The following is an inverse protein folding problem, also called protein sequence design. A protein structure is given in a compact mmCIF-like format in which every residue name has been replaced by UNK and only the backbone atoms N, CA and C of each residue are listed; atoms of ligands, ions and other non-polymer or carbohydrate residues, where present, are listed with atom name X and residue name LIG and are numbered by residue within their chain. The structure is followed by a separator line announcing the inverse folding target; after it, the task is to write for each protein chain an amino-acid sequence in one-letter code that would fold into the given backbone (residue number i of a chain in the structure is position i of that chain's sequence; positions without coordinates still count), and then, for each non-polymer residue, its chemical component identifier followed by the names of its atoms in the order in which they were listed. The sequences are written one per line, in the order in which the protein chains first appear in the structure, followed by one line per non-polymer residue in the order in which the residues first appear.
data_IF_144688503100
#
_entry.id   IF_144688503100
#
_cell.length_a   1.000
_cell.length_b   1.000
_cell.length_c   1.000
_cell.angle_alpha   90.00
_cell.angle_beta   90.00
_cell.angle_gamma   90.00
#
_symmetry.space_group_name_H-M   'P 1'
#
loop_
_entity.id
_entity.type
_entity.pdbx_description
1 polymer ?
#
# COMPACT_ATOMS: atom_id res chain seq x y z
N UNK A 1 4.57 -73.02 -25.22
CA UNK A 1 4.35 -73.26 -23.96
C UNK A 1 5.27 -72.50 -23.00
N UNK A 2 5.31 -70.90 -22.87
CA UNK A 2 6.63 -70.52 -21.99
C UNK A 2 5.90 -70.35 -20.28
N UNK A 3 6.99 -71.35 -19.55
CA UNK A 3 6.72 -71.03 -18.15
C UNK A 3 7.26 -69.91 -17.62
N UNK A 4 6.27 -69.14 -17.42
CA UNK A 4 6.62 -67.59 -16.58
C UNK A 4 6.73 -68.28 -15.15
N UNK A 5 8.01 -67.78 -14.56
CA UNK A 5 8.89 -68.05 -13.44
C UNK A 5 8.29 -67.49 -12.47
N UNK A 6 7.51 -67.54 -11.52
CA UNK A 6 6.99 -66.52 -10.26
C UNK A 6 8.13 -66.00 -9.31
N UNK A 7 8.61 -64.69 -9.73
CA UNK A 7 9.25 -64.10 -8.50
C UNK A 7 8.37 -63.75 -7.13
N UNK A 8 9.17 -63.65 -6.35
CA UNK A 8 8.50 -63.58 -5.10
C UNK A 8 8.87 -62.01 -4.81
N UNK A 9 8.04 -61.74 -4.67
CA UNK A 9 7.14 -59.76 -3.82
C UNK A 9 8.79 -59.61 -2.93
N UNK A 10 9.65 -58.77 -3.28
CA UNK A 10 10.54 -58.31 -2.53
C UNK A 10 9.87 -56.90 -1.69
N UNK A 11 9.47 -57.50 -0.68
CA UNK A 11 9.03 -56.31 0.96
C UNK A 11 10.11 -55.36 1.08
N UNK A 12 10.13 -54.41 0.07
CA UNK A 12 11.17 -53.24 0.59
C UNK A 12 10.80 -52.57 1.72
N UNK A 13 11.21 -52.50 3.08
CA UNK A 13 11.00 -52.01 4.30
C UNK A 13 10.36 -50.67 3.90
N UNK A 14 9.36 -49.87 4.40
CA UNK A 14 9.24 -48.44 4.69
C UNK A 14 10.26 -47.58 5.41
N UNK A 15 11.32 -46.98 4.08
CA UNK A 15 12.28 -46.18 4.63
C UNK A 15 11.47 -44.92 5.04
N UNK A 16 11.27 -44.55 6.06
CA UNK A 16 10.60 -42.92 6.92
C UNK A 16 11.28 -41.76 6.44
N UNK A 17 10.68 -41.96 5.08
CA UNK A 17 10.33 -40.28 4.37
C UNK A 17 10.74 -39.25 5.75
N UNK A 18 12.14 -38.74 5.20
CA UNK A 18 12.69 -37.82 5.66
C UNK A 18 11.64 -36.85 6.28
N UNK A 19 11.36 -36.29 6.94
CA UNK A 19 10.50 -34.68 7.54
C UNK A 19 11.16 -33.98 6.58
N UNK A 20 10.60 -33.17 5.68
CA UNK A 20 11.37 -32.29 5.18
C UNK A 20 11.86 -31.04 6.33
N UNK A 21 12.93 -30.74 6.78
CA UNK A 21 13.46 -29.69 7.52
C UNK A 21 13.43 -28.79 6.62
N UNK A 22 12.77 -27.84 6.91
CA UNK A 22 12.20 -26.54 6.10
C UNK A 22 14.07 -25.88 6.58
N UNK A 23 14.41 -25.30 5.38
CA UNK A 23 16.32 -24.92 5.41
C UNK A 23 15.83 -23.49 6.06
N UNK A 24 16.72 -23.51 7.81
CA UNK A 24 16.75 -22.37 8.72
C UNK A 24 17.32 -21.51 7.86
N UNK A 25 16.88 -20.29 7.41
CA UNK A 25 17.36 -19.22 7.18
C UNK A 25 18.52 -18.16 7.88
N UNK A 26 19.44 -17.34 7.98
CA UNK A 26 19.75 -16.52 8.69
C UNK A 26 18.89 -15.62 8.32
N UNK A 27 18.54 -14.35 9.25
CA UNK A 27 18.25 -13.10 9.18
C UNK A 27 19.37 -12.49 8.03
N UNK A 28 19.32 -11.74 7.28
CA UNK A 28 20.19 -11.21 6.52
C UNK A 28 20.31 -9.70 6.74
N UNK A 29 21.54 -9.44 7.43
CA UNK A 29 22.07 -7.99 7.63
C UNK A 29 22.55 -7.53 6.76
N UNK A 30 22.38 -6.18 6.48
CA UNK A 30 22.28 -5.24 4.93
C UNK A 30 23.28 -3.98 5.94
N UNK A 31 24.90 -4.65 5.78
CA UNK A 31 25.52 -3.16 6.45
C UNK A 31 25.55 -2.43 5.15
N UNK A 32 25.88 -1.34 5.43
CA UNK A 32 26.54 -0.33 5.11
C UNK A 32 26.81 0.71 6.07
N UNK A 33 28.01 1.45 5.04
CA UNK A 33 28.55 2.89 5.45
C UNK A 33 27.58 4.24 4.97
N UNK A 34 27.33 4.86 5.81
CA UNK A 34 26.38 6.48 5.64
C UNK A 34 27.34 6.95 4.20
N UNK A 35 26.59 7.48 3.40
CA UNK A 35 27.11 8.16 2.29
C UNK A 35 26.39 9.49 2.09
N UNK A 36 27.31 10.57 2.97
CA UNK A 36 27.18 11.81 2.92
C UNK A 36 26.61 12.43 1.47
N UNK A 37 25.38 13.01 1.89
CA UNK A 37 25.23 13.92 0.34
C UNK A 37 26.31 15.25 -0.18
N UNK A 38 27.46 14.72 -0.91
CA UNK A 38 28.69 15.68 -1.54
C UNK A 38 27.82 15.90 -3.28
N UNK A 39 28.10 17.19 -3.43
CA UNK A 39 28.20 17.53 -4.29
C UNK A 39 26.98 17.06 -5.37
N UNK A 40 25.80 17.07 -4.90
CA UNK A 40 24.79 16.55 -5.15
C UNK A 40 24.50 15.28 -5.18
N UNK A 41 25.29 14.50 -4.65
CA UNK A 41 25.35 13.28 -4.76
C UNK A 41 25.35 12.14 -3.70
N UNK A 42 24.45 11.15 -2.81
CA UNK A 42 25.40 10.25 -2.39
C UNK A 42 25.62 8.77 -2.66
N UNK A 43 26.51 8.54 -2.62
CA UNK A 43 26.74 7.32 -3.85
C UNK A 43 26.68 8.11 -4.90
N UNK A 44 25.80 6.68 -5.72
CA UNK A 44 25.54 6.92 -7.13
C UNK A 44 23.91 7.75 -7.62
N UNK A 45 23.58 8.28 -6.39
CA UNK A 45 22.16 8.92 -5.66
C UNK A 45 22.03 10.29 -5.94
N UNK A 46 21.25 11.00 -6.61
CA UNK A 46 21.33 12.32 -6.75
C UNK A 46 20.54 12.57 -5.46
N UNK A 47 21.26 13.87 -4.64
CA UNK A 47 20.47 14.10 -3.44
C UNK A 47 20.41 15.90 -3.11
N UNK A 48 19.71 15.78 -2.18
CA UNK A 48 19.88 17.35 -1.67
C UNK A 48 19.49 17.59 -0.26
N UNK A 49 21.20 17.76 0.91
CA UNK A 49 20.78 17.38 2.20
C UNK A 49 20.66 16.40 2.81
N UNK A 50 20.35 15.27 2.18
CA UNK A 50 19.74 13.83 2.65
C UNK A 50 21.18 12.89 2.19
N UNK A 51 21.73 12.11 3.59
CA UNK A 51 22.43 10.85 3.30
C UNK A 51 21.66 9.73 3.13
N UNK A 52 22.27 9.16 2.07
CA UNK A 52 21.82 7.44 2.00
C UNK A 52 22.35 6.72 3.24
N UNK A 53 21.90 5.64 4.07
CA UNK A 53 22.01 5.26 5.13
C UNK A 53 22.16 3.95 4.92
N UNK A 54 21.28 3.70 4.00
CA UNK A 54 21.41 1.78 3.36
C UNK A 54 20.53 1.66 2.25
N UNK A 55 20.65 0.54 1.05
CA UNK A 55 20.21 0.19 0.44
C UNK A 55 20.14 -1.56 0.38
N UNK A 56 18.66 -2.05 0.25
CA UNK A 56 17.99 -3.53 0.24
C UNK A 56 18.52 -3.51 -1.14
N UNK A 57 19.23 -4.73 -2.29
CA UNK A 57 18.71 -4.69 -3.22
C UNK A 57 17.75 -5.68 -3.46
N UNK A 58 16.50 -6.03 -4.56
CA UNK A 58 15.90 -7.16 -4.51
C UNK A 58 16.34 -8.68 -4.74
N UNK A 59 17.59 -8.52 -4.93
CA UNK A 59 18.40 -10.24 -4.74
C UNK A 59 18.01 -10.62 -3.47
N UNK A 60 18.32 -9.81 -2.22
CA UNK A 60 18.50 -9.61 -1.41
C UNK A 60 17.37 -10.51 -0.76
N UNK A 61 16.43 -9.27 -1.03
CA UNK A 61 14.56 -9.73 -0.69
C UNK A 61 13.89 -10.62 -1.92
N UNK A 62 14.91 -11.47 -2.48
CA UNK A 62 14.80 -12.69 -3.11
C UNK A 62 12.95 -12.34 -3.91
N UNK A 63 12.95 -11.26 -4.71
CA UNK A 63 11.68 -10.78 -5.38
C UNK A 63 12.63 -10.45 -6.47
N UNK A 64 11.46 -10.05 -7.95
CA UNK A 64 12.14 -9.53 -8.75
C UNK A 64 11.57 -8.04 -9.13
N UNK A 65 10.44 -7.52 -8.38
CA UNK A 65 10.28 -6.59 -8.17
C UNK A 65 9.47 -5.65 -6.60
N UNK A 66 9.45 -4.29 -6.45
CA UNK A 66 9.35 -3.77 -5.76
C UNK A 66 8.69 -2.86 -5.85
N UNK A 67 6.96 -3.01 -4.95
CA UNK A 67 6.17 -1.91 -5.38
C UNK A 67 6.11 -0.46 -4.14
N UNK A 68 4.97 -0.55 -3.68
CA UNK A 68 4.81 0.38 -2.67
C UNK A 68 5.47 -0.12 -0.97
N UNK A 69 5.81 1.04 -0.22
CA UNK A 69 5.90 0.71 1.13
C UNK A 69 5.43 1.44 2.47
N UNK A 70 5.41 0.36 3.40
CA UNK A 70 4.63 1.76 4.65
C UNK A 70 5.54 1.09 6.04
N UNK A 71 5.79 1.94 6.86
CA UNK A 71 6.06 1.84 7.91
C UNK A 71 5.44 1.40 9.45
N UNK A 72 6.25 0.81 10.34
CA UNK A 72 5.55 0.13 11.67
C UNK A 72 7.11 1.11 12.26
N UNK A 73 5.98 2.13 13.50
CA UNK A 73 6.81 1.86 14.54
C UNK A 73 6.37 1.13 15.99
N UNK A 74 7.23 0.22 16.44
CA UNK A 74 6.65 -0.89 17.40
C UNK A 74 6.39 -0.14 18.99
N UNK A 75 5.42 0.25 20.04
CA UNK A 75 4.76 1.30 20.20
C UNK A 75 5.54 0.80 21.39
N UNK A 76 5.83 -0.41 21.77
CA UNK A 76 6.54 -1.09 23.10
C UNK A 76 7.74 -1.26 23.21
N UNK A 77 8.38 -1.34 21.66
CA UNK A 77 9.82 -1.21 21.92
C UNK A 77 10.51 -0.46 21.05
N UNK A 78 10.44 0.66 19.82
CA UNK A 78 10.30 1.88 19.31
C UNK A 78 11.14 1.42 18.48
N UNK A 79 11.00 -0.27 18.17
CA UNK A 79 11.76 -0.26 16.61
C UNK A 79 10.78 -0.10 15.94
N UNK A 80 11.43 0.46 14.83
CA UNK A 80 10.64 0.70 13.40
C UNK A 80 11.28 0.01 12.41
N UNK A 81 10.41 -0.50 11.72
CA UNK A 81 10.40 -1.44 10.88
C UNK A 81 10.01 -0.92 9.19
N UNK A 82 10.01 -1.57 7.92
CA UNK A 82 9.89 -1.33 6.56
C UNK A 82 8.61 -2.06 6.35
N UNK A 83 7.68 -2.41 5.83
CA UNK A 83 6.73 -3.50 5.19
C UNK A 83 7.00 -2.99 3.52
N UNK A 84 7.76 -3.61 3.05
CA UNK A 84 7.73 -3.74 1.73
C UNK A 84 7.07 -4.55 0.54
N UNK A 85 5.99 -4.17 -0.03
CA UNK A 85 5.74 -4.69 -0.66
C UNK A 85 6.59 -5.16 -2.16
N UNK A 86 6.47 -6.26 -3.02
CA UNK A 86 7.10 -7.10 -3.87
C UNK A 86 6.12 -7.47 -4.45
N UNK A 87 6.29 -7.90 -5.82
CA UNK A 87 5.56 -9.15 -6.64
C UNK A 87 5.07 -10.34 -6.14
N UNK A 88 5.56 -11.19 -5.03
CA UNK A 88 5.37 -12.03 -4.81
C UNK A 88 5.23 -12.55 -2.88
N UNK A 89 5.05 -10.91 -2.61
CA UNK A 89 4.92 -11.03 -1.18
C UNK A 89 5.08 -9.54 -0.52
N UNK A 90 4.96 -9.72 1.01
CA UNK A 90 5.27 -8.63 1.91
C UNK A 90 6.63 -8.91 2.74
N UNK A 91 7.64 -7.97 2.37
CA UNK A 91 9.17 -8.29 3.06
C UNK A 91 9.31 -7.16 4.26
N UNK A 92 9.60 -7.70 5.45
CA UNK A 92 9.78 -7.04 6.61
C UNK A 92 11.41 -7.11 7.37
N UNK A 93 11.25 -5.51 7.10
CA UNK A 93 13.00 -4.77 7.56
C UNK A 93 13.16 -3.71 8.71
N UNK A 94 13.53 -4.68 9.57
CA UNK A 94 14.33 -3.96 10.95
C UNK A 94 15.40 -2.88 10.33
N UNK A 95 14.68 -1.72 10.75
CA UNK A 95 15.28 -0.03 10.47
C UNK A 95 15.91 0.28 11.81
N UNK A 96 15.58 -0.47 12.43
CA UNK A 96 16.24 0.32 13.90
C UNK A 96 18.01 1.16 14.20
N UNK A 97 18.25 0.49 13.39
CA UNK A 97 19.74 0.92 12.92
C UNK A 97 19.88 0.95 11.58
N UNK A 98 19.89 2.19 10.88
CA UNK A 98 19.47 2.41 9.39
C UNK A 98 21.01 1.43 8.60
N UNK A 99 22.31 1.70 9.77
CA UNK A 99 23.37 1.06 8.35
C UNK A 99 23.45 -0.15 8.83
N UNK A 100 22.70 -0.53 9.53
CA UNK A 100 22.68 -2.14 9.86
C UNK A 100 21.19 -2.75 9.76
N UNK A 101 20.39 -2.37 8.46
CA UNK A 101 19.06 -3.07 7.87
C UNK A 101 19.43 -4.33 8.19
N UNK A 102 18.34 -4.80 8.66
CA UNK A 102 18.02 -6.44 9.02
C UNK A 102 17.04 -6.97 8.12
N UNK A 103 16.91 -7.67 6.76
CA UNK A 103 15.94 -8.21 6.85
C UNK A 103 15.20 -9.55 7.59
N UNK A 104 14.36 -9.37 8.07
CA UNK A 104 13.67 -10.28 8.79
C UNK A 104 12.80 -11.71 8.46
N UNK A 105 12.04 -11.50 7.18
CA UNK A 105 11.20 -12.71 6.82
C UNK A 105 10.32 -11.78 5.50
N UNK A 106 9.42 -12.82 5.28
CA UNK A 106 8.57 -12.61 4.43
C UNK A 106 6.94 -13.21 4.27
N UNK A 107 5.79 -12.47 4.34
CA UNK A 107 4.77 -12.86 4.22
C UNK A 107 4.13 -13.05 2.89
N UNK A 108 4.05 -14.32 1.75
CA UNK A 108 3.87 -14.42 1.24
C UNK A 108 2.65 -14.42 0.54
N UNK A 109 2.56 -13.76 -1.14
CA UNK A 109 0.97 -13.37 -2.16
C UNK A 109 0.40 -14.44 -1.22
N UNK A 110 -0.94 -13.91 -1.16
CA UNK A 110 -2.41 -14.98 -0.73
C UNK A 110 -2.42 -15.62 -2.24
N UNK A 111 -2.16 -15.59 -3.57
CA UNK A 111 -2.78 -15.89 -4.63
C UNK A 111 -1.23 -16.09 -5.66
N UNK A 112 -1.21 -15.76 -6.97
CA UNK A 112 -0.37 -15.25 -7.74
C UNK A 112 0.56 -14.18 -7.64
N UNK A 113 1.66 -13.70 -8.35
CA UNK A 113 2.67 -12.87 -8.31
C UNK A 113 1.65 -11.81 -9.29
N UNK A 114 1.82 -10.67 -8.47
CA UNK A 114 1.69 -8.74 -9.11
C UNK A 114 2.70 -8.23 -8.60
N UNK A 115 2.98 -7.45 -9.88
CA UNK A 115 3.74 -6.27 -9.41
C UNK A 115 3.44 -5.11 -8.60
N UNK A 116 1.69 -5.01 -8.60
CA UNK A 116 1.27 -3.90 -7.74
C UNK A 116 0.95 -4.49 -6.39
N UNK A 117 1.13 -3.98 -5.27
CA UNK A 117 0.42 -4.13 -3.96
C UNK A 117 0.73 -3.01 -3.10
N UNK A 118 -0.58 -2.82 -2.39
CA UNK A 118 -0.52 -1.57 -1.44
C UNK A 118 -0.52 -2.42 0.24
N UNK A 119 -0.04 -1.66 0.63
CA UNK A 119 -0.01 -1.34 2.64
C UNK A 119 -0.16 -0.43 3.18
N UNK A 120 -1.38 -0.58 4.28
CA UNK A 120 -1.57 0.16 5.30
C UNK A 120 -1.33 -0.42 6.60
N UNK A 121 -0.93 0.66 8.04
CA UNK A 121 -1.09 -0.01 8.85
C UNK A 121 -1.91 0.18 10.30
N UNK A 122 -2.46 -0.57 10.86
CA UNK A 122 -3.45 0.05 11.61
C UNK A 122 -3.42 -0.86 13.00
N UNK A 123 -3.34 -0.22 14.50
CA UNK A 123 -3.40 -1.27 15.32
C UNK A 123 -2.29 -2.23 15.74
N UNK A 124 -0.81 -2.09 15.31
CA UNK A 124 -0.19 -2.78 15.19
C UNK A 124 -0.11 -4.80 13.98
N UNK A 125 -1.12 -3.81 13.25
CA UNK A 125 -1.50 -4.70 12.11
C UNK A 125 -1.40 -4.56 10.26
N UNK A 126 -0.91 -5.26 9.56
CA UNK A 126 -0.48 -4.86 8.44
C UNK A 126 -1.28 -5.35 7.71
N UNK A 127 -2.21 -4.90 7.16
CA UNK A 127 -3.64 -4.85 5.80
C UNK A 127 -2.30 -4.64 4.47
N UNK A 128 -2.61 -5.75 3.56
CA UNK A 128 -2.19 -5.99 2.16
C UNK A 128 -3.58 -6.24 0.87
N UNK A 129 -3.31 -5.60 0.03
CA UNK A 129 -3.78 -6.36 -1.20
C UNK A 129 -2.95 -6.08 -2.25
N UNK A 130 -3.63 -6.71 -3.42
CA UNK A 130 -2.78 -7.10 -4.38
C UNK A 130 -3.80 -6.94 -5.82
N UNK A 131 -3.36 -6.52 -7.18
CA UNK A 131 -3.71 -6.87 -8.19
C UNK A 131 -3.42 -8.25 -8.97
N UNK A 132 -3.05 -8.96 -7.89
CA UNK A 132 -3.33 -10.28 -8.23
C UNK A 132 -4.54 -11.22 -8.52
N UNK A 133 -5.41 -11.79 -8.75
CA UNK A 133 -6.14 -12.01 -8.87
C UNK A 133 -7.03 -13.07 -7.64
N UNK A 134 -8.20 -12.85 -7.56
CA UNK A 134 -8.48 -13.79 -5.99
C UNK A 134 -7.93 -13.47 -4.83
N UNK A 135 -6.84 -12.16 -4.66
CA UNK A 135 -6.03 -11.97 -3.61
C UNK A 135 -6.75 -11.66 -2.63
N UNK A 136 -7.96 -10.94 -2.57
CA UNK A 136 -8.65 -9.72 -1.47
C UNK A 136 -7.45 -9.37 -0.42
N UNK A 137 -7.37 -9.30 1.28
CA UNK A 137 -7.01 -8.64 1.92
C UNK A 137 -6.60 -9.64 2.83
N UNK A 138 -4.90 -9.61 3.05
CA UNK A 138 -4.13 -10.29 3.69
C UNK A 138 -3.78 -9.46 5.26
N UNK A 139 -4.16 -9.92 6.05
CA UNK A 139 -3.64 -9.05 7.62
C UNK A 139 -2.65 -10.12 8.41
N UNK A 140 -2.05 -8.97 9.00
CA UNK A 140 -0.55 -9.74 9.65
C UNK A 140 -0.43 -9.35 10.67
N UNK A 141 0.19 -9.70 12.39
CA UNK A 141 0.01 -8.87 13.25
C UNK A 141 1.88 -8.83 13.50
N UNK A 142 1.85 -7.75 13.46
CA UNK A 142 3.41 -7.27 13.21
C UNK A 142 4.26 -6.79 14.28
N UNK A 143 3.38 -7.32 15.66
CA UNK A 143 3.98 -8.28 16.93
C UNK A 143 4.93 -9.02 16.76
N UNK A 144 4.79 -9.78 15.55
CA UNK A 144 4.87 -11.13 15.55
C UNK A 144 6.83 -10.95 15.05
N UNK A 145 6.93 -9.59 14.29
CA UNK A 145 8.36 -9.01 14.02
C UNK A 145 8.99 -9.23 15.15
N UNK A 146 8.84 -8.83 16.53
CA UNK A 146 9.68 -8.61 17.99
C UNK A 146 10.52 -10.00 18.07
N UNK A 147 12.14 -9.51 18.58
CA UNK A 147 12.88 -10.76 18.46
C UNK A 147 13.06 -11.55 17.79
N UNK A 148 12.89 -11.39 16.09
CA UNK A 148 13.17 -12.57 15.46
C UNK A 148 15.03 -12.52 15.37
N UNK A 149 15.13 -13.49 15.40
CA UNK A 149 16.92 -14.21 15.36
C UNK A 149 17.02 -14.64 13.81
N UNK A 150 15.86 -14.87 13.38
CA UNK A 150 16.29 -15.87 12.58
C UNK A 150 15.35 -15.51 10.89
N UNK A 151 15.25 -15.87 9.91
CA UNK A 151 14.79 -15.74 8.82
C UNK A 151 12.92 -16.47 9.15
N UNK A 152 12.07 -15.56 8.61
CA UNK A 152 11.09 -16.09 8.54
C UNK A 152 9.93 -16.22 7.48
N UNK A 153 9.27 -17.71 6.92
CA UNK A 153 8.66 -17.33 6.05
C UNK A 153 7.16 -17.39 6.83
N UNK A 154 6.57 -16.12 6.43
CA UNK A 154 5.63 -15.56 8.08
C UNK A 154 4.15 -16.42 7.11
N UNK A 155 3.20 -16.51 7.78
CA UNK A 155 1.69 -16.88 7.42
C UNK A 155 0.40 -15.70 7.82
N UNK A 156 -0.33 -15.00 6.88
CA UNK A 156 -1.22 -14.35 7.32
C UNK A 156 -2.38 -14.55 8.61
N UNK A 157 -2.24 -14.08 9.53
CA UNK A 157 -3.18 -14.27 10.92
C UNK A 157 -4.80 -13.82 10.21
N UNK A 158 -4.96 -13.41 9.06
CA UNK A 158 -6.41 -13.48 8.49
C UNK A 158 -6.03 -13.13 7.46
N UNK A 159 -7.61 -13.22 6.48
CA UNK A 159 -7.49 -13.10 5.11
C UNK A 159 -9.05 -13.20 4.80
N UNK A 160 -9.61 -11.46 4.24
CA UNK A 160 -10.89 -11.47 3.90
C UNK A 160 -10.99 -11.44 2.01
N UNK A 161 -11.68 -12.69 1.45
CA UNK A 161 -11.39 -13.02 0.16
C UNK A 161 -12.33 -12.62 -0.62
N UNK A 162 -13.60 -11.80 -0.14
CA UNK A 162 -14.91 -11.12 -0.80
C UNK A 162 -14.75 -10.42 -1.76
N UNK A 163 -13.26 -9.98 -2.17
CA UNK A 163 -13.37 -9.17 -3.37
C UNK A 163 -12.18 -10.22 -3.85
N UNK A 164 -12.17 -9.77 -5.40
CA UNK A 164 -10.63 -10.14 -5.71
C UNK A 164 -9.46 -9.59 -5.60
N UNK A 165 -9.02 -9.35 -7.14
CA UNK A 165 -7.84 -7.85 -6.90
C UNK A 165 -8.57 -6.36 -6.05
N UNK A 166 -7.18 -5.65 -5.38
CA UNK A 166 -7.51 -4.51 -5.43
C UNK A 166 -6.38 -3.79 -5.73
N UNK A 167 -6.38 -2.34 -6.03
CA UNK A 167 -5.03 -1.61 -6.40
C UNK A 167 -4.41 -1.00 -4.95
N UNK A 168 -5.37 -0.28 -4.30
CA UNK A 168 -4.72 0.56 -3.44
C UNK A 168 -5.93 0.02 -2.21
N UNK A 169 -5.18 0.75 -0.95
CA UNK A 169 -5.54 0.52 0.34
C UNK A 169 -5.71 1.37 0.93
N UNK A 170 -6.48 2.62 1.63
CA UNK A 170 -6.36 3.78 2.43
C UNK A 170 -6.94 3.69 3.98
N UNK A 171 -6.12 4.09 4.72
CA UNK A 171 -7.37 3.80 6.32
C UNK A 171 -7.66 5.07 7.08
N UNK A 172 -8.75 4.51 7.89
CA UNK A 172 -9.09 5.82 8.85
C UNK A 172 -8.42 5.55 10.04
N UNK A 173 -7.41 5.77 10.76
CA UNK A 173 -7.29 4.96 12.30
C UNK A 173 -8.35 5.66 13.10
N UNK A 174 -8.91 6.53 12.96
CA UNK A 174 -9.65 7.33 13.80
C UNK A 174 -11.02 6.24 13.69
N UNK A 175 -11.91 6.25 12.86
CA UNK A 175 -12.74 5.20 12.38
C UNK A 175 -12.58 3.70 12.94
N UNK A 176 -11.11 3.11 12.49
CA UNK A 176 -11.32 1.99 12.57
C UNK A 176 -11.93 1.03 11.62
N UNK A 177 -11.77 2.04 9.90
CA UNK A 177 -12.40 1.82 8.54
C UNK A 177 -10.93 1.74 7.84
N UNK A 178 -10.87 0.26 7.04
CA UNK A 178 -9.97 0.11 5.76
C UNK A 178 -10.70 0.43 4.54
N UNK A 179 -10.43 0.89 3.95
CA UNK A 179 -10.86 1.27 2.14
C UNK A 179 -10.45 0.60 1.20
N UNK A 180 -10.68 -0.49 0.75
CA UNK A 180 -9.69 -1.44 -0.41
C UNK A 180 -10.69 -0.41 -1.52
N UNK A 181 -9.43 0.01 -2.78
CA UNK A 181 -9.83 0.71 -3.81
C UNK A 181 -9.22 0.18 -4.97
N UNK A 182 -10.20 0.46 -6.25
CA UNK A 182 -9.56 0.23 -7.72
C UNK A 182 -10.17 -1.73 -7.58
N UNK A 183 -11.24 -2.30 -6.94
CA UNK A 183 -11.56 -3.41 -6.92
C UNK A 183 -12.96 -3.84 -7.50
N UNK A 184 -12.73 -5.24 -8.23
CA UNK A 184 -14.57 -5.62 -8.14
C UNK A 184 -15.35 -5.96 -6.75
N UNK A 185 -16.52 -5.52 -6.02
CA UNK A 185 -17.36 -4.73 -6.56
C UNK A 185 -16.88 -2.93 -6.83
N UNK A 186 -18.53 -2.43 -7.14
CA UNK A 186 -18.44 -0.72 -7.13
C UNK A 186 -17.75 -0.29 -7.62
N UNK A 187 -17.47 -0.28 -9.08
CA UNK A 187 -16.85 -0.23 -10.41
C UNK A 187 -15.89 0.72 -10.18
N UNK A 188 -15.16 -0.48 -9.47
CA UNK A 188 -13.27 0.17 -8.88
C UNK A 188 -13.62 1.65 -7.89
N UNK A 189 -14.57 1.85 -7.25
CA UNK A 189 -14.91 2.39 -6.33
C UNK A 189 -14.46 1.87 -5.03
N UNK A 190 -14.24 2.44 -3.64
CA UNK A 190 -13.81 2.14 -2.55
C UNK A 190 -15.10 1.22 -2.16
N UNK A 191 -13.84 0.10 -1.33
CA UNK A 191 -15.28 -1.07 -0.42
C UNK A 191 -15.07 -0.49 1.01
N UNK A 192 -15.63 -0.32 2.11
CA UNK A 192 -15.71 -0.19 3.77
C UNK A 192 -15.50 -1.49 4.17
N UNK A 193 -14.50 -1.53 4.77
CA UNK A 193 -14.26 -2.75 5.40
C UNK A 193 -14.00 -2.34 6.98
N UNK A 194 -14.62 -2.74 8.31
CA UNK A 194 -14.54 -2.72 9.48
C UNK A 194 -13.21 -3.70 9.95
N UNK A 195 -12.40 -2.88 10.66
CA UNK A 195 -11.07 -3.11 10.27
C UNK A 195 -10.67 -3.14 12.59
N UNK A 196 -11.84 -2.73 13.21
CA UNK A 196 -11.56 -2.57 14.56
C UNK A 196 -11.27 -3.64 15.51
N UNK A 197 -11.76 -4.51 14.87
CA UNK A 197 -10.82 -5.80 15.03
C UNK A 197 -10.08 -6.49 14.35
N UNK A 198 -8.57 -6.04 14.32
CA UNK A 198 -7.63 -6.41 13.00
C UNK A 198 -8.10 -7.74 12.29
N UNK A 199 -8.09 -8.45 13.22
CA UNK A 199 -8.03 -10.30 12.87
C UNK A 199 -9.80 -10.59 12.42
N UNK A 200 -10.56 -9.93 12.35
CA UNK A 200 -11.68 -10.47 11.93
C UNK A 200 -12.34 -8.99 10.81
N UNK A 201 -11.86 -8.94 9.70
CA UNK A 201 -12.49 -7.65 8.98
C UNK A 201 -13.57 -8.46 8.00
N UNK A 202 -14.70 -6.83 8.35
CA UNK A 202 -15.84 -7.28 7.72
C UNK A 202 -16.57 -5.86 6.75
N UNK A 203 -16.77 -6.68 5.44
CA UNK A 203 -17.28 -5.80 4.78
C UNK A 203 -18.12 -5.15 4.97
N UNK A 204 -18.54 -3.95 5.07
CA UNK A 204 -19.79 -2.86 5.82
C UNK A 204 -20.75 -1.87 4.44
N UNK A 205 -20.09 -1.98 3.06
CA UNK A 205 -20.62 -1.63 2.00
C UNK A 205 -19.58 -1.02 1.41
N UNK A 206 -19.60 -0.33 0.25
CA UNK A 206 -18.72 0.72 -0.78
C UNK A 206 -19.70 1.65 -1.61
N UNK A 207 -18.40 2.20 -2.13
CA UNK A 207 -18.81 3.45 -3.19
C UNK A 207 -18.60 3.28 -4.59
N UNK A 208 -19.49 3.30 -5.00
CA UNK A 208 -19.46 3.08 -6.68
C UNK A 208 -20.26 4.07 -7.72
N UNK A 209 -21.21 5.12 -7.45
CA UNK A 209 -21.63 5.84 -8.07
C UNK A 209 -20.73 6.97 -8.60
N UNK A 210 -19.36 6.75 -8.69
CA UNK A 210 -18.18 7.53 -9.75
C UNK A 210 -18.10 6.80 -10.19
N UNK A 211 -16.64 7.29 -11.29
CA UNK A 211 -15.39 6.40 -12.04
C UNK A 211 -14.67 6.01 -11.16
N UNK A 212 -13.99 5.20 -11.76
CA UNK A 212 -13.17 4.09 -11.31
C UNK A 212 -12.12 5.22 -10.00
N UNK A 213 -11.79 4.68 -8.92
CA UNK A 213 -11.15 5.25 -7.86
C UNK A 213 -9.73 4.67 -7.83
N UNK A 214 -8.54 5.21 -8.04
CA UNK A 214 -6.98 4.94 -8.08
C UNK A 214 -6.39 5.42 -6.78
N UNK A 215 -6.31 6.20 -5.97
CA UNK A 215 -6.23 6.02 -4.32
C UNK A 215 -7.20 7.06 -3.86
N UNK A 216 -7.27 6.85 -2.75
CA UNK A 216 -8.27 8.23 -1.64
C UNK A 216 -7.18 8.29 -0.51
N UNK A 217 -7.60 9.32 0.26
CA UNK A 217 -7.46 9.97 1.64
C UNK A 217 -8.99 9.70 2.35
N UNK A 218 -8.67 9.38 3.25
CA UNK A 218 -9.84 9.54 4.48
C UNK A 218 -9.42 10.10 5.41
N UNK A 219 -10.61 11.25 6.30
CA UNK A 219 -9.97 11.36 7.53
C UNK A 219 -11.57 11.48 7.95
N UNK A 220 -11.29 12.00 9.73
CA UNK A 220 -12.60 12.45 10.20
C UNK A 220 -12.25 13.90 10.19
N UNK A 221 -13.35 14.64 9.38
CA UNK A 221 -12.89 15.52 9.03
C UNK A 221 -12.95 16.72 10.60
N UNK A 222 -12.02 17.66 10.16
CA UNK A 222 -12.14 18.50 11.35
C UNK A 222 -11.60 20.02 10.93
N UNK A 223 -11.52 19.84 9.42
CA UNK A 223 -10.95 21.60 8.46
C UNK A 223 -12.46 22.38 8.13
N UNK A 224 -12.14 23.75 7.65
CA UNK A 224 -13.21 24.40 7.92
C UNK A 224 -14.60 24.67 7.66
N UNK A 225 -14.73 23.80 6.81
CA UNK A 225 -16.49 23.75 6.52
C UNK A 225 -17.08 23.31 7.91
N UNK A 226 -17.67 24.07 8.10
CA UNK A 226 -19.14 23.64 9.34
C UNK A 226 -19.66 22.08 9.12
N UNK A 227 -20.49 22.37 7.70
CA UNK A 227 -21.43 21.46 7.64
C UNK A 227 -20.94 19.86 7.88
N UNK A 228 -19.61 19.40 7.85
CA UNK A 228 -19.09 18.71 7.87
C UNK A 228 -18.08 18.25 8.57
N UNK A 229 -18.01 19.04 10.07
CA UNK A 229 -17.27 18.91 11.47
C UNK A 229 -17.35 17.09 12.12
N UNK A 230 -16.60 16.64 12.32
CA UNK A 230 -16.43 15.25 12.91
C UNK A 230 -17.18 14.30 11.72
N UNK A 231 -17.13 14.43 10.50
CA UNK A 231 -17.77 13.18 9.72
C UNK A 231 -16.88 12.84 9.09
N UNK A 232 -17.07 11.34 8.78
CA UNK A 232 -15.96 10.44 7.68
C UNK A 232 -15.56 11.11 6.44
N UNK A 233 -14.77 11.90 5.39
CA UNK A 233 -15.24 12.06 4.11
C UNK A 233 -13.56 11.72 3.86
N UNK A 234 -14.17 10.84 2.77
CA UNK A 234 -13.28 10.13 1.11
C UNK A 234 -13.12 11.60 0.29
N UNK A 235 -12.08 11.45 0.41
CA UNK A 235 -10.83 12.79 -1.22
C UNK A 235 -10.37 11.39 -1.88
N UNK A 236 -11.57 11.11 -3.08
CA UNK A 236 -11.26 9.72 -4.15
C UNK A 236 -9.97 10.23 -5.11
N UNK A 237 -8.89 10.19 -5.45
CA UNK A 237 -8.26 10.36 -7.12
C UNK A 237 -9.29 9.65 -8.14
N UNK A 238 -10.09 10.13 -8.73
CA UNK A 238 -10.60 9.69 -9.65
C UNK A 238 -10.16 9.54 -11.07
N UNK A 239 -10.24 8.34 -11.89
CA UNK A 239 -9.58 8.48 -12.94
C UNK A 239 -10.24 7.15 -14.16
N UNK A 240 -10.74 7.57 -15.45
CA UNK A 240 -10.80 6.67 -16.04
C UNK A 240 -10.21 6.49 -17.54
N UNK A 241 -8.79 6.59 -17.30
CA UNK A 241 -7.99 6.72 -18.25
C UNK A 241 -7.99 7.77 -19.50
N UNK A 242 -9.07 8.45 -18.90
CA UNK A 242 -9.53 8.98 -20.38
C UNK A 242 -10.06 10.50 -19.63
N UNK A 243 -10.63 11.49 -20.07
CA UNK A 243 -11.66 12.66 -19.74
C UNK A 243 -12.10 12.83 -18.25
N UNK A 244 -12.08 12.12 -17.69
CA UNK A 244 -13.01 11.81 -16.20
C UNK A 244 -12.06 12.27 -15.08
N UNK A 245 -10.94 13.04 -14.92
CA UNK A 245 -9.72 13.08 -14.10
C UNK A 245 -10.67 14.32 -13.37
N UNK A 246 -10.87 13.97 -11.62
CA UNK A 246 -11.29 14.89 -11.11
C UNK A 246 -11.14 14.26 -9.48
N UNK A 247 -11.14 15.25 -8.56
CA UNK A 247 -11.27 14.70 -7.17
C UNK A 247 -12.60 14.12 -6.54
N UNK A 248 -13.15 13.30 -6.30
CA UNK A 248 -14.07 13.02 -5.92
C UNK A 248 -14.19 12.80 -3.99
N UNK A 249 -15.51 13.91 -3.75
CA UNK A 249 -15.34 14.16 -2.56
C UNK A 249 -17.05 13.86 -1.51
N UNK A 250 -16.76 12.19 -0.69
CA UNK A 250 -18.00 11.92 -0.24
C UNK A 250 -17.55 11.86 1.21
N UNK A 251 -19.01 11.98 1.70
CA UNK A 251 -19.55 11.74 2.99
C UNK A 251 -19.36 9.85 3.26
N UNK A 252 -18.67 9.55 4.05
CA UNK A 252 -18.65 7.88 4.17
C UNK A 252 -19.06 7.55 5.36
N UNK A 253 -19.29 8.72 6.14
CA UNK A 253 -20.01 8.38 8.23
C UNK A 253 -20.93 7.01 8.54
N UNK A 254 -21.88 7.19 7.27
CA UNK A 254 -22.61 6.14 7.26
C UNK A 254 -22.30 5.29 5.91
N UNK A 255 -21.77 4.13 6.51
CA UNK A 255 -21.49 2.71 5.68
C UNK A 255 -22.13 2.39 4.62
N UNK A 256 -23.90 2.40 5.25
CA UNK A 256 -24.93 2.03 4.16
C UNK A 256 -25.40 2.96 3.70
N UNK A 257 -25.32 4.30 3.69
CA UNK A 257 -25.92 5.33 3.00
C UNK A 257 -24.59 6.53 2.20
N UNK A 258 -23.69 6.08 1.93
CA UNK A 258 -22.72 6.83 1.34
C UNK A 258 -23.27 8.29 0.56
N UNK A 259 -22.87 9.23 0.49
CA UNK A 259 -23.55 10.73 -0.68
C UNK A 259 -22.04 11.01 -1.57
N UNK A 260 -22.27 11.63 -2.36
CA UNK A 260 -21.05 12.33 -3.25
C UNK A 260 -21.85 13.54 -2.29
N UNK A 261 -20.48 14.42 -1.85
CA UNK A 261 -20.74 16.06 -1.52
C UNK A 261 -20.77 16.94 -2.95
N UNK A 262 -18.87 16.53 -3.87
CA UNK A 262 -18.54 17.48 -4.85
C UNK A 262 -17.47 16.58 -5.68
N UNK A 263 -17.40 17.15 -6.71
CA UNK A 263 -16.48 16.85 -7.43
C UNK A 263 -15.43 17.88 -8.06
N UNK A 264 -14.44 18.14 -7.49
CA UNK A 264 -13.28 18.95 -7.84
C UNK A 264 -12.41 18.48 -9.40
N UNK A 265 -12.64 19.17 -10.35
CA UNK A 265 -12.14 18.81 -11.44
C UNK A 265 -11.00 19.89 -11.60
N UNK A 266 -10.01 19.68 -13.36
CA UNK A 266 -8.88 20.74 -13.42
C UNK A 266 -8.73 20.63 -15.02
N UNK A 267 -7.97 21.40 -15.48
CA UNK A 267 -7.81 21.69 -16.85
C UNK A 267 -6.41 20.78 -17.04
N UNK A 268 -6.19 20.09 -18.17
CA UNK A 268 -5.74 19.37 -18.81
C UNK A 268 -4.92 18.41 -17.78
N UNK A 269 -5.93 17.45 -17.16
CA UNK A 269 -5.77 16.56 -16.88
C UNK A 269 -5.30 15.12 -17.27
N UNK A 270 -4.29 14.29 -17.20
CA UNK A 270 -4.06 12.80 -17.79
C UNK A 270 -4.41 11.69 -16.59
N UNK A 271 -3.96 11.85 -15.51
CA UNK A 271 -4.42 10.65 -14.92
C UNK A 271 -4.93 11.24 -12.97
N UNK A 272 -5.83 11.14 -12.42
CA UNK A 272 -6.02 12.07 -11.15
C UNK A 272 -5.04 10.83 -10.83
N UNK A 273 -3.96 10.67 -10.09
CA UNK A 273 -3.30 9.24 -9.55
C UNK A 273 -3.53 9.02 -7.73
N UNK A 274 -3.02 10.44 -7.55
CA UNK A 274 -3.23 10.54 -5.54
C UNK A 274 -3.50 11.61 -5.26
N UNK A 275 -4.18 11.74 -3.91
CA UNK A 275 -4.27 12.97 -3.34
C UNK A 275 -3.57 12.75 -1.75
N UNK A 276 -3.82 14.02 -1.26
CA UNK A 276 -3.19 13.92 0.52
C UNK A 276 -3.64 15.34 0.83
N UNK A 277 -4.62 15.72 1.81
CA UNK A 277 -5.03 16.71 2.95
C UNK A 277 -3.99 17.26 3.98
N UNK A 278 -3.82 18.31 4.21
CA UNK A 278 -3.18 18.35 5.38
C UNK A 278 -3.72 18.55 6.47
N UNK A 279 -3.09 18.65 7.46
CA UNK A 279 -3.14 18.38 8.79
C UNK A 279 -4.37 19.09 9.46
N UNK A 280 -4.45 20.78 8.95
CA UNK A 280 -5.85 21.65 9.34
C UNK A 280 -6.78 20.82 8.17
N UNK A 281 -7.23 20.28 7.57
CA UNK A 281 -7.50 20.01 6.48
C UNK A 281 -8.49 20.78 5.44
N UNK A 282 -7.48 21.60 5.47
CA UNK A 282 -8.13 23.06 4.58
C UNK A 282 -7.31 23.19 3.02
N UNK A 283 -6.39 22.26 3.06
CA UNK A 283 -5.68 22.13 1.50
C UNK A 283 -5.82 20.61 1.11
N UNK A 284 -5.81 20.49 -0.51
CA UNK A 284 -5.93 19.20 -0.64
C UNK A 284 -4.72 19.22 -1.68
N UNK A 285 -3.91 18.24 -1.71
CA UNK A 285 -2.89 18.01 -2.81
C UNK A 285 -3.04 17.13 -3.84
N UNK A 286 -3.13 17.31 -4.91
CA UNK A 286 -3.32 16.26 -5.89
C UNK A 286 -2.18 16.07 -6.95
N UNK A 287 -1.74 15.05 -6.99
CA UNK A 287 -0.87 14.44 -8.14
C UNK A 287 -1.52 14.38 -9.72
N UNK A 288 -1.20 14.48 -10.60
CA UNK A 288 -1.65 13.74 -11.94
C UNK A 288 -0.42 13.11 -12.81
N UNK A 289 -0.79 11.74 -12.64
CA UNK A 289 0.39 11.44 -12.92
C UNK A 289 1.36 11.14 -14.92
N UNK A 290 0.04 11.81 -15.52
CA UNK A 290 0.17 11.24 -16.73
C UNK A 290 0.21 12.17 -17.47
N UNK A 291 0.01 14.11 -16.81
CA UNK A 291 0.11 15.57 -17.75
C UNK A 291 1.30 15.86 -18.21
N UNK A 292 2.68 15.37 -17.74
CA UNK A 292 4.09 15.18 -18.00
C UNK A 292 3.96 15.15 -19.37
N UNK A 293 3.69 13.43 -19.30
CA UNK A 293 3.55 12.85 -20.98
C UNK A 293 2.31 13.00 -21.68
N UNK A 294 1.79 13.53 -21.53
CA UNK A 294 0.30 13.85 -22.11
C UNK A 294 0.62 15.20 -22.87
N UNK A 295 0.76 16.57 -22.21
CA UNK A 295 1.22 17.62 -22.75
C UNK A 295 2.31 18.14 -22.31
N UNK A 296 3.63 17.25 -22.28
CA UNK A 296 4.96 18.07 -21.61
C UNK A 296 5.17 19.34 -20.82
N UNK A 297 4.09 18.67 -19.93
CA UNK A 297 4.60 19.69 -18.47
C UNK A 297 5.21 19.66 -17.43
N UNK A 298 6.08 20.11 -16.69
CA UNK A 298 6.64 19.78 -15.72
C UNK A 298 5.97 19.13 -14.96
N UNK A 299 6.87 17.86 -13.91
CA UNK A 299 6.13 17.61 -12.54
C UNK A 299 5.35 18.65 -11.84
N UNK A 300 3.96 18.70 -11.90
CA UNK A 300 3.26 19.36 -11.08
C UNK A 300 2.28 18.65 -10.20
N UNK A 301 1.76 19.44 -9.14
CA UNK A 301 0.90 19.39 -7.74
C UNK A 301 0.38 20.24 -8.03
N UNK A 302 -1.25 20.10 -7.74
CA UNK A 302 -2.12 20.68 -7.63
C UNK A 302 -2.78 21.30 -6.38
N UNK A 303 -3.17 21.75 -6.14
CA UNK A 303 -3.46 22.32 -4.28
C UNK A 303 -5.11 23.35 -4.54
N UNK A 304 -6.20 22.31 -3.63
CA UNK A 304 -7.21 22.80 -3.80
C UNK A 304 -7.41 23.71 -2.53
N UNK A 305 -8.18 24.44 -2.13
CA UNK A 305 -8.77 24.65 -1.29
C UNK A 305 -9.83 24.20 -0.90
N UNK A 306 -10.63 23.76 0.39
CA UNK A 306 -11.16 23.21 0.72
C UNK A 306 -12.15 23.59 2.00
N UNK A 307 -12.16 25.14 1.81
CA UNK A 307 -13.33 25.80 2.82
C UNK A 307 -14.63 25.67 2.47
N UNK A 308 -14.89 25.47 1.26
CA UNK A 308 -16.26 24.65 1.25
C UNK A 308 -15.99 23.43 0.95
N UNK A 309 -16.61 22.27 0.96
CA UNK A 309 -16.32 20.84 0.59
C UNK A 309 -17.29 20.78 -0.59
N UNK A 310 -18.66 21.41 -0.41
CA UNK A 310 -19.54 21.55 -1.54
C UNK A 310 -18.95 22.14 -3.03
N UNK A 311 -17.87 22.79 -2.47
CA UNK A 311 -17.18 23.60 -3.86
C UNK A 311 -16.19 24.04 -3.71
N UNK A 312 -15.02 22.77 -3.51
CA UNK A 312 -13.73 23.02 -4.00
C UNK A 312 -13.28 23.77 -5.01
N UNK A 313 -11.98 24.37 -4.57
CA UNK A 313 -11.71 25.06 -5.69
C UNK A 313 -10.15 25.31 -6.08
N UNK A 314 -9.71 24.79 -7.04
CA UNK A 314 -8.12 24.97 -7.41
C UNK A 314 -7.26 26.60 -7.09
N UNK A 315 -7.02 26.14 -5.69
CA UNK A 315 -5.86 27.38 -5.34
C UNK A 315 -5.21 27.69 -6.09
N UNK A 316 -4.05 27.31 -5.98
CA UNK A 316 -2.45 27.24 -6.74
C UNK A 316 -2.27 25.67 -7.30
N UNK A 317 -1.11 25.68 -8.63
CA UNK A 317 -0.31 24.45 -9.14
C UNK A 317 1.09 24.96 -8.73
N UNK A 318 1.98 23.83 -8.16
CA UNK A 318 3.50 23.91 -8.41
C UNK A 318 3.84 23.71 -9.27
N UNK A 319 4.55 24.17 -9.98
CA UNK A 319 5.92 23.27 -10.72
C UNK A 319 6.49 23.21 -10.41
N UNK A 320 7.27 21.69 -10.52
CA UNK A 320 8.97 21.11 -10.32
C UNK A 320 9.32 21.82 -11.53
N UNK A 321 11.11 21.31 -10.91
CA UNK A 321 11.80 21.89 -12.15
C UNK A 321 12.37 20.97 -12.94
N UNK A 322 11.89 19.72 -12.99
CA UNK A 322 12.01 18.59 -13.82
C UNK A 322 10.44 18.35 -14.71
N UNK A 323 10.74 17.39 -15.71
CA UNK A 323 9.29 16.80 -16.63
C UNK A 323 9.62 15.05 -15.84
N UNK A 324 10.18 15.04 -14.61
CA UNK A 324 9.80 13.17 -14.11
C UNK A 324 7.97 13.63 -13.65
N UNK A 325 7.33 12.34 -14.43
CA UNK A 325 6.59 12.01 -13.44
C UNK A 325 5.94 12.06 -12.02
N UNK A 326 5.18 12.54 -11.82
CA UNK A 326 4.39 12.49 -10.35
C UNK A 326 4.06 11.24 -10.00
N UNK A 327 4.47 11.16 -8.80
CA UNK A 327 3.34 9.62 -7.93
C UNK A 327 2.94 10.11 -6.53
N UNK A 328 3.34 9.71 -5.76
CA UNK A 328 2.58 9.71 -4.15
C UNK A 328 3.61 11.13 -3.27
N UNK A 329 2.87 11.79 -2.88
CA UNK A 329 3.40 12.94 -2.00
C UNK A 329 2.02 12.93 -0.54
N UNK A 330 2.95 12.99 0.33
CA UNK A 330 2.44 13.20 1.61
C UNK A 330 3.06 14.38 2.29
N UNK A 331 2.09 14.75 3.37
CA UNK A 331 2.18 16.36 4.00
C UNK A 331 2.32 16.14 5.33
#
# INVERSE_FOLDING_TARGET
EDAMIDIPDIVVPDDPTPTPVSPVYEVVVVESEENSCENGFSGDYPCSNYSLLNRINLTVLQSDFANDNWGWTDPETGKEYVLQGLNDGTAFVDISSPTMARYIGKLPTATEESTWRDIKVYNNHAFIVSEAADHGLQVFDLTRLRDQTEFQQFTADASLTSFGDAHNIAINEASGYAYVIGADPYNGGPIFIDISTPTEPVVMGGYGDSSYTHDAHIVTYSGPDPDYQGREILFGSNSDGGNNNQVVIVDVTDKAAPYLISNATYSNGGYTHQNWIDEDHRYLYVGDELDERRFGNPTKTLVFDLEDLDKPSLYYSYLGVTSAIDHNGYT
#
